data_IF_747055368699
#
_entry.id   IF_747055368699
#
_cell.length_a   1.000
_cell.length_b   1.000
_cell.length_c   1.000
_cell.angle_alpha   90.00
_cell.angle_beta   90.00
_cell.angle_gamma   90.00
#
_symmetry.space_group_name_H-M   'P 1'
#
loop_
_entity.id
_entity.type
_entity.pdbx_description
1 polymer ?
#
# COMPACT_ATOMS: atom_id res chain seq x y z
N UNK A 1 -0.16 3.22 -27.92
CA UNK A 1 -0.39 1.93 -27.63
C UNK A 1 -2.01 1.63 -27.18
N UNK A 2 -2.54 0.79 -27.44
CA UNK A 2 -3.77 0.66 -26.64
C UNK A 2 -4.21 -0.34 -25.79
N UNK A 3 -4.22 0.50 -24.86
CA UNK A 3 -3.90 -0.12 -23.36
C UNK A 3 -5.31 -1.16 -22.76
N UNK A 4 -5.77 -1.30 -23.57
CA UNK A 4 -7.25 -2.18 -23.75
C UNK A 4 -7.08 -3.52 -24.42
N UNK A 5 -5.91 -3.32 -25.28
CA UNK A 5 -5.91 -4.82 -25.97
C UNK A 5 -5.66 -5.93 -25.18
N UNK A 6 -4.84 -6.06 -24.28
CA UNK A 6 -5.12 -6.75 -23.13
C UNK A 6 -6.38 -7.81 -22.93
N UNK A 7 -7.15 -6.61 -22.66
CA UNK A 7 -8.87 -7.41 -22.42
C UNK A 7 -9.33 -7.97 -23.42
N UNK A 8 -8.72 -8.13 -24.99
CA UNK A 8 -9.56 -9.36 -25.57
C UNK A 8 -8.65 -11.12 -24.95
N UNK A 9 -7.90 -10.69 -24.22
CA UNK A 9 -7.48 -12.00 -23.88
C UNK A 9 -8.08 -12.36 -22.84
N UNK A 10 -9.32 -13.45 -22.82
CA UNK A 10 -10.23 -14.02 -21.78
C UNK A 10 -10.03 -14.08 -20.01
N UNK A 11 -8.58 -14.88 -20.49
CA UNK A 11 -8.25 -15.19 -18.76
C UNK A 11 -7.35 -13.83 -18.10
N UNK A 12 -7.08 -12.93 -19.30
CA UNK A 12 -6.66 -11.76 -18.00
C UNK A 12 -7.65 -10.69 -18.32
N UNK A 13 -8.75 -10.78 -18.96
CA UNK A 13 -9.70 -9.85 -18.66
C UNK A 13 -10.73 -10.57 -17.29
N UNK A 14 -11.11 -11.48 -17.06
CA UNK A 14 -11.66 -12.24 -16.04
C UNK A 14 -10.92 -11.75 -14.80
N UNK A 15 -9.44 -11.92 -14.33
CA UNK A 15 -9.02 -11.34 -13.45
C UNK A 15 -8.49 -10.42 -13.19
N UNK A 16 -8.42 -9.11 -14.18
CA UNK A 16 -8.14 -7.60 -14.01
C UNK A 16 -9.62 -7.42 -13.45
N UNK A 17 -10.90 -7.47 -14.32
CA UNK A 17 -12.14 -7.03 -13.54
C UNK A 17 -12.43 -7.57 -12.21
N UNK A 18 -12.66 -8.87 -12.11
CA UNK A 18 -12.31 -9.14 -10.91
C UNK A 18 -11.39 -8.18 -9.31
N UNK A 19 -10.08 -8.09 -9.70
CA UNK A 19 -9.35 -7.78 -9.13
C UNK A 19 -9.60 -6.18 -9.05
N UNK A 20 -9.86 -5.80 -9.90
CA UNK A 20 -10.16 -4.58 -10.09
C UNK A 20 -11.45 -4.33 -9.14
N UNK A 21 -12.54 -5.03 -9.33
CA UNK A 21 -13.97 -4.49 -8.24
C UNK A 21 -13.24 -4.56 -6.97
N UNK A 22 -12.56 -5.79 -6.46
CA UNK A 22 -11.68 -6.12 -4.96
C UNK A 22 -11.30 -5.28 -4.66
N UNK A 23 -10.41 -4.35 -5.30
CA UNK A 23 -9.50 -3.00 -5.15
C UNK A 23 -10.52 -1.96 -4.85
N UNK A 24 -11.56 -2.09 -5.49
CA UNK A 24 -12.68 -0.62 -5.03
C UNK A 24 -13.69 -1.29 -3.93
N UNK A 25 -13.53 -2.14 -3.12
CA UNK A 25 -14.24 -3.10 -2.08
C UNK A 25 -13.52 -2.60 -1.02
N UNK A 26 -11.99 -3.17 -0.84
CA UNK A 26 -10.98 -2.79 -0.25
C UNK A 26 -10.97 -1.49 0.08
N UNK A 27 -11.13 -0.43 -1.18
CA UNK A 27 -10.88 1.16 -0.63
C UNK A 27 -11.88 1.54 0.44
N UNK A 28 -13.52 1.14 -0.03
CA UNK A 28 -15.08 1.36 0.82
C UNK A 28 -14.29 0.84 2.51
N UNK A 29 -14.36 -0.54 2.25
CA UNK A 29 -13.79 -0.77 3.86
C UNK A 29 -12.73 -0.35 4.20
N UNK A 30 -11.39 0.70 4.01
CA UNK A 30 -10.85 1.44 4.74
C UNK A 30 -11.30 2.36 5.32
N UNK A 31 -12.56 2.82 4.44
CA UNK A 31 -13.11 4.52 4.80
C UNK A 31 -14.11 4.01 5.60
N UNK A 32 -14.53 2.79 5.58
CA UNK A 32 -15.54 2.17 6.32
C UNK A 32 -14.96 1.68 8.09
N UNK A 33 -13.76 1.05 7.95
CA UNK A 33 -13.25 0.54 9.44
C UNK A 33 -12.70 2.21 10.04
N UNK A 34 -11.90 2.64 9.35
CA UNK A 34 -11.47 3.63 10.23
C UNK A 34 -12.43 4.36 10.75
N UNK A 35 -13.73 5.01 10.13
CA UNK A 35 -14.99 5.70 10.94
C UNK A 35 -15.84 4.91 11.64
N UNK A 36 -16.05 3.16 11.44
CA UNK A 36 -16.82 2.34 12.47
C UNK A 36 -15.23 2.36 14.00
N UNK A 37 -13.94 2.49 13.67
CA UNK A 37 -13.40 2.24 15.13
C UNK A 37 -13.56 3.17 15.77
N UNK A 38 -13.59 4.88 14.93
CA UNK A 38 -13.91 6.26 15.17
C UNK A 38 -15.48 6.30 16.26
N UNK A 39 -16.22 6.18 15.33
CA UNK A 39 -17.46 5.88 16.01
C UNK A 39 -18.09 5.04 17.65
N UNK A 40 -17.35 3.70 17.38
CA UNK A 40 -17.21 2.62 18.26
C UNK A 40 -16.60 2.82 19.56
N UNK A 41 -15.31 3.27 19.57
CA UNK A 41 -14.15 3.19 20.14
C UNK A 41 -13.66 4.82 20.65
N UNK A 42 -14.11 5.72 20.07
CA UNK A 42 -13.15 6.97 20.53
C UNK A 42 -12.13 6.95 20.59
N UNK A 43 -11.05 5.81 20.36
CA UNK A 43 -9.92 5.63 20.43
C UNK A 43 -9.19 5.86 19.08
N UNK A 44 -7.91 6.38 19.17
CA UNK A 44 -6.82 6.09 17.99
C UNK A 44 -6.02 5.38 18.71
N UNK A 45 -5.64 4.62 19.69
CA UNK A 45 -4.83 3.25 20.07
C UNK A 45 -5.72 2.48 19.28
N UNK A 46 -6.97 2.43 19.26
CA UNK A 46 -7.81 0.93 18.97
C UNK A 46 -7.33 0.97 17.25
N UNK A 47 -7.54 2.04 16.53
CA UNK A 47 -7.16 1.80 15.31
C UNK A 47 -5.78 1.80 14.93
N UNK A 48 -4.85 2.61 15.49
CA UNK A 48 -3.84 2.13 15.56
C UNK A 48 -3.63 1.04 16.03
N UNK A 49 -3.74 0.22 16.62
CA UNK A 49 -3.93 -1.01 17.32
C UNK A 49 -4.27 -2.30 15.96
N UNK A 50 -5.72 -1.99 15.12
CA UNK A 50 -5.84 -2.58 14.14
C UNK A 50 -4.81 -2.48 12.68
N UNK A 51 -4.52 -1.59 12.78
CA UNK A 51 -3.48 -1.69 11.85
C UNK A 51 -1.88 -2.64 12.11
N UNK A 52 -1.61 -2.29 13.70
CA UNK A 52 -0.66 -2.87 13.67
C UNK A 52 -0.83 -4.39 13.35
N UNK A 53 -1.71 -5.06 14.25
CA UNK A 53 -2.45 -5.92 14.13
C UNK A 53 -2.83 -6.82 12.29
N UNK A 54 -2.82 -6.12 11.47
CA UNK A 54 -2.67 -6.01 10.04
C UNK A 54 -1.08 -6.37 9.20
N UNK A 55 -0.37 -5.41 9.52
CA UNK A 55 0.32 -5.15 9.28
C UNK A 55 2.08 -6.13 9.80
N UNK A 56 1.80 -6.79 10.68
CA UNK A 56 2.58 -7.81 11.64
C UNK A 56 2.75 -9.00 11.01
N UNK A 57 1.56 -9.66 10.66
CA UNK A 57 1.35 -10.65 10.24
C UNK A 57 2.15 -10.71 8.77
N UNK A 58 1.69 -9.69 8.20
CA UNK A 58 2.34 -9.60 6.55
C UNK A 58 3.51 -9.57 6.43
N UNK A 59 4.42 -8.62 7.22
CA UNK A 59 5.86 -8.22 7.72
C UNK A 59 6.06 -9.70 7.69
N UNK A 60 5.88 -10.63 8.52
CA UNK A 60 6.60 -12.22 9.23
C UNK A 60 6.16 -13.43 7.93
N UNK A 61 4.93 -13.25 7.59
CA UNK A 61 4.90 -14.33 6.62
C UNK A 61 5.06 -13.83 5.19
N UNK A 62 5.47 -12.77 4.50
CA UNK A 62 5.42 -12.33 3.25
C UNK A 62 6.85 -12.79 3.02
N UNK A 63 7.67 -13.13 3.52
CA UNK A 63 9.03 -14.25 2.64
C UNK A 63 8.63 -15.43 2.19
N UNK A 64 7.48 -15.93 3.49
CA UNK A 64 6.87 -17.39 3.48
C UNK A 64 6.03 -17.28 2.73
N UNK A 65 5.32 -16.45 2.21
CA UNK A 65 4.41 -16.59 1.05
C UNK A 65 5.29 -16.49 -0.30
N UNK A 66 6.15 -15.92 -0.55
CA UNK A 66 6.89 -15.63 -1.59
C UNK A 66 7.64 -17.49 -1.96
N UNK A 67 7.90 -17.96 -1.32
CA UNK A 67 8.25 -19.57 -0.72
C UNK A 67 6.57 -20.78 -1.47
N UNK A 68 6.05 -20.30 -0.37
CA UNK A 68 4.55 -20.92 -0.95
C UNK A 68 3.96 -20.84 -2.44
N UNK A 69 4.12 -19.12 -2.84
CA UNK A 69 3.96 -19.26 -3.92
C UNK A 69 4.62 -19.82 -5.42
N UNK A 70 5.56 -20.07 -5.14
CA UNK A 70 6.35 -20.92 -6.27
C UNK A 70 6.27 -22.33 -6.17
N UNK A 71 5.44 -22.62 -5.00
CA UNK A 71 5.39 -24.47 -4.85
C UNK A 71 4.13 -25.04 -5.07
N UNK A 72 2.75 -23.38 -5.18
CA UNK A 72 1.25 -23.79 -5.31
C UNK A 72 1.06 -23.01 -6.33
N UNK A 73 0.04 -23.82 -6.98
CA UNK A 73 -0.74 -23.01 -7.63
C UNK A 73 -1.65 -21.58 -7.41
N UNK A 74 -0.76 -20.78 -7.82
CA UNK A 74 -0.90 -19.22 -8.26
C UNK A 74 -2.22 -19.07 -7.83
N UNK A 75 -2.98 -18.99 -8.52
CA UNK A 75 -4.33 -19.18 -9.05
C UNK A 75 -5.45 -19.64 -7.58
N UNK A 76 -5.18 -20.73 -7.27
CA UNK A 76 -5.78 -21.58 -5.84
C UNK A 76 -5.35 -20.52 -4.74
N UNK A 77 -4.00 -19.88 -4.59
CA UNK A 77 -3.76 -19.13 -3.34
C UNK A 77 -4.73 -18.25 -3.69
N UNK A 78 -4.91 -17.18 -4.45
CA UNK A 78 -5.79 -16.29 -4.76
C UNK A 78 -7.01 -16.24 -4.69
N UNK A 79 -7.30 -17.40 -5.11
CA UNK A 79 -8.95 -18.07 -5.25
C UNK A 79 -9.62 -18.23 -3.74
N UNK A 80 -8.82 -19.13 -3.06
CA UNK A 80 -9.18 -19.32 -1.49
C UNK A 80 -8.24 -18.04 -0.89
N UNK A 81 -7.74 -16.85 -1.31
CA UNK A 81 -7.64 -15.30 -0.07
C UNK A 81 -9.00 -15.09 -0.75
N UNK A 82 -9.01 -14.48 -1.71
CA UNK A 82 -10.64 -13.80 -1.88
C UNK A 82 -11.92 -14.65 -1.26
N UNK A 83 -11.61 -16.18 -0.99
CA UNK A 83 -12.98 -16.39 0.02
C UNK A 83 -12.84 -16.50 1.18
N UNK A 84 -11.75 -16.64 1.40
CA UNK A 84 -11.19 -16.64 3.09
C UNK A 84 -11.49 -15.10 3.73
N UNK A 85 -10.87 -13.86 3.08
CA UNK A 85 -11.16 -12.24 3.12
C UNK A 85 -12.67 -12.21 2.91
N UNK A 86 -13.73 -12.51 1.63
CA UNK A 86 -14.99 -12.42 1.67
C UNK A 86 -15.77 -13.04 2.77
N UNK A 87 -15.35 -14.13 3.18
CA UNK A 87 -15.82 -14.65 4.62
C UNK A 87 -15.84 -14.06 5.72
N UNK A 88 -14.75 -13.69 6.01
CA UNK A 88 -14.12 -12.79 7.34
C UNK A 88 -14.84 -10.88 7.02
N UNK A 89 -14.77 -10.44 6.28
CA UNK A 89 -15.77 -9.13 6.35
C UNK A 89 -17.32 -9.50 6.13
N UNK A 90 -17.76 -10.62 5.45
CA UNK A 90 -19.31 -11.08 5.59
C UNK A 90 -19.38 -11.16 7.14
N UNK A 91 -19.04 -11.71 7.44
CA UNK A 91 -18.83 -12.01 9.05
C UNK A 91 -19.06 -10.50 9.68
N UNK A 92 -18.12 -9.52 9.46
CA UNK A 92 -17.43 -8.23 10.01
C UNK A 92 -19.42 -7.42 9.46
N UNK A 93 -19.86 -7.36 8.20
CA UNK A 93 -21.01 -7.13 7.74
C UNK A 93 -22.32 -7.25 8.62
N UNK A 94 -22.42 -8.82 8.88
CA UNK A 94 -23.27 -9.19 9.53
C UNK A 94 -23.83 -8.89 10.95
N UNK A 95 -22.40 -8.64 11.76
CA UNK A 95 -22.48 -8.84 12.73
C UNK A 95 -22.35 -6.80 13.01
N UNK A 96 -21.83 -6.06 11.96
CA UNK A 96 -22.40 -4.63 11.85
C UNK A 96 -23.63 -4.03 11.90
N UNK A 97 -24.24 -4.86 11.03
CA UNK A 97 -25.77 -4.61 11.04
C UNK A 97 -26.67 -5.31 11.72
N UNK A 98 -26.03 -6.22 12.96
CA UNK A 98 -26.98 -6.52 13.68
C UNK A 98 -26.46 -5.73 15.10
N UNK A 99 -25.64 -4.82 14.75
CA UNK A 99 -25.04 -4.26 16.40
C UNK A 99 -24.37 -4.66 17.55
N UNK A 100 -24.06 -6.03 16.60
CA UNK A 100 -23.20 -7.25 17.55
C UNK A 100 -21.39 -7.18 17.04
N UNK A 101 -21.10 -6.04 16.61
CA UNK A 101 -19.80 -5.50 16.06
C UNK A 101 -19.15 -5.35 17.43
N UNK A 102 -17.63 -6.07 17.75
CA UNK A 102 -17.22 -5.24 18.86
C UNK A 102 -15.37 -5.01 18.28
N UNK A 103 -14.89 -4.58 18.79
CA UNK A 103 -13.44 -3.92 18.75
C UNK A 103 -12.29 -5.22 18.18
N UNK A 104 -12.96 -6.44 19.37
CA UNK A 104 -11.50 -7.62 19.31
C UNK A 104 -12.25 -8.53 18.31
N UNK A 105 -13.29 -8.27 16.91
CA UNK A 105 -13.58 -9.03 16.19
C UNK A 105 -12.91 -8.12 14.72
N UNK A 106 -13.09 -7.14 15.03
CA UNK A 106 -11.69 -6.13 14.09
C UNK A 106 -10.64 -6.88 14.17
N UNK A 107 -9.77 -6.64 15.36
CA UNK A 107 -8.82 -7.22 15.77
C UNK A 107 -8.26 -8.60 15.17
N UNK A 108 -9.71 -9.64 15.13
CA UNK A 108 -8.85 -10.52 14.73
C UNK A 108 -8.73 -11.14 13.25
N UNK A 109 -10.16 -10.21 12.78
CA UNK A 109 -10.01 -10.15 11.58
C UNK A 109 -8.81 -9.46 10.71
N UNK A 110 -8.18 -8.48 11.21
CA UNK A 110 -6.79 -7.54 11.00
C UNK A 110 -5.53 -8.54 10.60
N UNK A 111 -5.67 -9.03 12.05
CA UNK A 111 -4.51 -10.45 11.75
C UNK A 111 -4.65 -11.78 10.53
N UNK A 112 -6.22 -11.91 10.55
CA UNK A 112 -6.26 -12.85 9.13
C UNK A 112 -6.15 -12.55 7.78
N UNK A 113 -6.35 -10.55 7.63
CA UNK A 113 -5.88 -10.25 6.16
C UNK A 113 -4.36 -10.14 6.54
N UNK A 114 -3.50 -9.48 7.26
CA UNK A 114 -2.31 -9.42 7.51
C UNK A 114 -1.68 -10.59 6.72
N UNK A 115 -2.42 -11.75 7.29
CA UNK A 115 -1.90 -13.01 7.17
C UNK A 115 -2.06 -13.43 5.28
N UNK A 116 -3.39 -13.44 5.44
CA UNK A 116 -4.13 -13.41 3.41
C UNK A 116 -3.15 -12.66 2.62
N UNK A 117 -2.72 -11.82 2.68
CA UNK A 117 -2.03 -10.46 1.67
C UNK A 117 -1.28 -10.98 1.55
N UNK A 118 0.17 -11.11 2.72
CA UNK A 118 1.46 -11.87 2.63
C UNK A 118 1.15 -13.10 1.83
N UNK A 119 0.35 -13.50 1.36
CA UNK A 119 0.26 -14.77 0.73
C UNK A 119 -0.29 -14.23 -1.04
N UNK A 120 -1.32 -13.66 -0.78
CA UNK A 120 -2.09 -13.22 -1.95
C UNK A 120 -1.22 -12.18 -2.52
N UNK A 121 -0.22 -11.22 -2.32
CA UNK A 121 0.55 -10.45 -2.82
C UNK A 121 1.30 -10.87 -3.82
N UNK A 122 2.12 -11.58 -3.19
CA UNK A 122 3.05 -12.42 -4.29
C UNK A 122 2.16 -13.80 -5.63
N UNK A 123 1.52 -13.63 -5.27
CA UNK A 123 0.48 -14.83 -6.01
C UNK A 123 0.10 -13.91 -7.21
N UNK A 124 -0.71 -12.97 -6.84
CA UNK A 124 -1.24 -11.79 -7.71
C UNK A 124 -0.18 -10.85 -8.52
N UNK A 125 1.03 -11.04 -8.36
CA UNK A 125 2.14 -10.34 -8.99
C UNK A 125 2.92 -11.34 -10.35
N UNK A 126 2.89 -12.47 -9.62
CA UNK A 126 3.36 -13.73 -10.59
C UNK A 126 2.12 -13.92 -11.46
N UNK A 127 1.16 -13.66 -11.03
CA UNK A 127 0.10 -14.54 -12.13
C UNK A 127 -0.29 -13.46 -13.54
N UNK A 128 -0.14 -12.64 -13.47
CA UNK A 128 0.01 -11.48 -14.65
C UNK A 128 0.75 -11.95 -15.80
N UNK A 129 1.86 -12.37 -15.84
CA UNK A 129 2.69 -12.65 -16.54
C UNK A 129 2.25 -14.27 -16.76
N UNK A 130 2.15 -14.96 -15.96
CA UNK A 130 1.57 -16.74 -16.37
C UNK A 130 0.56 -16.35 -17.43
N UNK A 131 -0.81 -15.70 -17.17
CA UNK A 131 -1.90 -15.97 -17.66
C UNK A 131 -2.01 -14.73 -19.14
N UNK A 132 -0.71 -13.99 -19.05
CA UNK A 132 -1.22 -13.18 -20.43
C UNK A 132 0.08 -13.10 -21.80
N UNK A 133 -0.54 -13.57 -22.49
CA UNK A 133 0.70 -13.52 -23.50
C UNK A 133 1.64 -12.34 -23.56
N UNK A 134 2.55 -12.76 -24.03
CA UNK A 134 4.07 -12.20 -23.82
C UNK A 134 4.16 -10.40 -24.35
N UNK A 135 3.00 -10.58 -25.75
CA UNK A 135 3.53 -9.42 -26.90
C UNK A 135 1.73 -8.55 -25.90
N UNK A 136 0.99 -8.83 -25.54
CA UNK A 136 0.28 -8.23 -24.46
C UNK A 136 1.04 -8.09 -23.03
N UNK A 137 1.48 -8.43 -22.26
CA UNK A 137 2.30 -7.86 -20.94
C UNK A 137 1.85 -6.53 -21.09
N UNK A 138 2.51 -5.53 -21.62
CA UNK A 138 3.01 -4.16 -21.54
C UNK A 138 1.38 -3.71 -21.27
N UNK A 139 0.66 -3.73 -22.14
CA UNK A 139 -0.54 -3.51 -22.50
C UNK A 139 -1.15 -4.02 -21.20
N UNK A 140 -1.09 -5.12 -20.52
CA UNK A 140 -1.89 -5.32 -19.07
C UNK A 140 -0.92 -4.63 -18.03
N UNK A 141 0.46 -4.65 -17.62
CA UNK A 141 0.76 -4.14 -16.56
C UNK A 141 0.28 -2.48 -16.95
N UNK A 142 0.28 -1.59 -17.90
CA UNK A 142 -0.61 -0.61 -18.08
C UNK A 142 -2.05 -0.16 -17.51
N UNK A 143 -2.80 -1.39 -17.91
CA UNK A 143 -4.24 -1.38 -17.40
C UNK A 143 -4.18 -1.30 -16.11
N UNK A 144 -3.73 -2.45 -15.38
CA UNK A 144 -3.15 -2.94 -14.04
C UNK A 144 -2.88 -1.73 -13.40
N UNK A 145 -2.17 -1.04 -13.61
CA UNK A 145 -1.59 0.18 -13.04
C UNK A 145 -2.44 1.43 -13.20
N UNK A 146 -3.15 1.66 -14.25
CA UNK A 146 -4.43 2.48 -14.26
C UNK A 146 -5.42 2.28 -13.35
N UNK A 147 -6.33 0.58 -13.36
CA UNK A 147 -7.03 0.89 -12.85
C UNK A 147 -6.97 0.86 -11.61
N UNK A 148 -5.62 0.51 -10.60
CA UNK A 148 -4.89 1.04 -9.37
C UNK A 148 -5.44 2.52 -9.03
N UNK A 149 -4.94 3.37 -10.05
CA UNK A 149 -5.16 4.73 -9.84
C UNK A 149 -6.58 5.35 -9.57
N UNK A 150 -6.85 5.07 -10.65
CA UNK A 150 -8.03 5.19 -11.00
C UNK A 150 -9.20 4.78 -9.21
N UNK A 151 -9.04 3.13 -8.49
CA UNK A 151 -9.58 2.72 -7.68
C UNK A 151 -9.15 4.11 -6.44
N UNK A 152 -7.84 4.49 -6.32
CA UNK A 152 -7.21 5.61 -5.33
C UNK A 152 -8.34 6.77 -5.40
N UNK A 153 -8.68 7.44 -6.46
CA UNK A 153 -9.31 8.26 -6.73
C UNK A 153 -10.91 8.15 -6.34
N UNK A 154 -11.57 7.04 -6.86
CA UNK A 154 -13.02 7.16 -7.15
C UNK A 154 -13.30 6.26 -5.54
N UNK A 155 -12.55 5.43 -5.40
CA UNK A 155 -12.99 4.77 -4.21
C UNK A 155 -13.02 5.25 -2.67
N UNK A 156 -11.87 6.24 -2.25
CA UNK A 156 -12.37 7.12 -1.12
C UNK A 156 -13.53 7.64 -0.81
N UNK A 157 -14.24 8.15 -2.28
CA UNK A 157 -15.10 9.50 -2.29
C UNK A 157 -16.33 8.08 -2.29
N UNK A 158 -16.22 6.95 -3.03
CA UNK A 158 -17.39 6.20 -2.92
C UNK A 158 -17.75 5.40 -1.81
N UNK A 159 -16.48 4.95 -1.12
CA UNK A 159 -16.75 4.70 0.79
C UNK A 159 -17.10 5.61 1.65
N UNK A 160 -17.00 6.45 1.61
CA UNK A 160 -17.54 7.74 2.38
C UNK A 160 -19.13 8.11 2.23
N UNK A 161 -19.72 8.14 0.85
CA UNK A 161 -20.61 8.20 0.10
C UNK A 161 -21.75 6.92 0.73
N UNK A 162 -21.54 5.82 0.62
CA UNK A 162 -21.45 4.78 1.16
C UNK A 162 -21.70 5.00 2.83
N UNK A 163 -21.13 5.03 3.12
CA UNK A 163 -21.45 5.12 4.44
C UNK A 163 -21.98 6.17 5.19
N UNK A 164 -22.35 7.32 4.71
CA UNK A 164 -22.83 8.55 4.93
C UNK A 164 -24.04 8.08 4.66
N UNK A 165 -24.33 7.04 3.36
CA UNK A 165 -25.86 6.40 3.21
C UNK A 165 -26.55 5.71 3.82
N UNK A 166 -25.79 4.43 4.40
CA UNK A 166 -26.34 3.27 4.93
C UNK A 166 -25.12 2.84 5.84
N UNK A 167 -24.57 3.56 6.53
CA UNK A 167 -23.90 3.06 7.53
C UNK A 167 -22.00 2.11 7.21
N UNK A 168 -21.16 2.18 7.75
CA UNK A 168 -20.62 1.40 7.85
C UNK A 168 -20.70 0.16 7.24
N UNK A 169 -22.28 -0.88 7.96
CA UNK A 169 -22.84 -1.90 7.51
C UNK A 169 -22.66 -1.96 5.82
N UNK A 170 -22.94 -1.26 5.20
CA UNK A 170 -23.00 -1.18 3.95
C UNK A 170 -22.04 -1.38 2.85
N UNK A 171 -20.86 -0.22 3.43
CA UNK A 171 -19.79 -0.78 2.91
C UNK A 171 -18.61 -1.83 3.12
N UNK A 172 -19.03 -2.85 4.66
CA UNK A 172 -18.69 -3.82 4.48
C UNK A 172 -19.17 -4.72 3.80
N UNK A 173 -20.58 -4.75 3.43
CA UNK A 173 -21.71 -5.80 2.88
C UNK A 173 -21.20 -5.67 1.27
N UNK A 174 -20.85 -4.49 0.49
CA UNK A 174 -20.23 -4.33 -0.69
C UNK A 174 -19.01 -4.68 -1.04
N UNK A 175 -18.02 -4.62 0.22
CA UNK A 175 -16.81 -5.00 0.23
C UNK A 175 -16.68 -6.93 0.13
N UNK A 176 -17.36 -7.17 1.05
CA UNK A 176 -17.38 -8.71 1.00
C UNK A 176 -17.90 -9.30 -0.30
N UNK A 177 -19.06 -8.86 -0.67
CA UNK A 177 -19.75 -8.65 -2.00
C UNK A 177 -18.49 -9.30 -3.22
N UNK A 178 -17.44 -7.74 -3.01
CA UNK A 178 -16.71 -7.41 -3.99
C UNK A 178 -15.64 -8.64 -4.62
N UNK A 179 -15.51 -9.30 -3.06
CA UNK A 179 -14.01 -10.67 -2.88
C UNK A 179 -15.03 -11.67 -3.58
N UNK A 180 -16.24 -12.06 -3.62
CA UNK A 180 -16.58 -13.15 -4.03
C UNK A 180 -16.81 -12.86 -5.11
N UNK A 181 -16.86 -11.77 -6.25
CA UNK A 181 -16.85 -11.25 -7.27
C UNK A 181 -15.69 -11.77 -7.89
N UNK A 182 -14.30 -11.30 -7.31
CA UNK A 182 -13.13 -11.70 -7.20
C UNK A 182 -13.16 -13.25 -7.96
N UNK A 183 -13.34 -13.70 -6.40
CA UNK A 183 -13.10 -15.22 -6.47
C UNK A 183 -14.11 -15.92 -7.72
N UNK A 184 -15.18 -15.30 -8.06
CA UNK A 184 -15.88 -16.00 -9.18
C UNK A 184 -15.23 -15.61 -10.83
N UNK A 185 -14.33 -14.52 -10.72
CA UNK A 185 -13.87 -14.61 -12.07
C UNK A 185 -12.43 -15.02 -12.46
N UNK A 186 -12.36 -15.56 -11.00
CA UNK A 186 -11.21 -16.70 -11.04
C UNK A 186 -11.13 -17.68 -11.24
N UNK A 187 -11.98 -18.30 -10.57
CA UNK A 187 -12.84 -19.51 -10.56
C UNK A 187 -12.51 -20.37 -12.36
N UNK A 188 -12.95 -19.70 -13.27
CA UNK A 188 -13.43 -20.14 -14.66
C UNK A 188 -11.56 -20.28 -15.13
N UNK A 189 -10.79 -19.71 -14.77
CA UNK A 189 -9.69 -19.60 -15.03
C UNK A 189 -8.99 -20.70 -14.75
N UNK A 190 -8.66 -20.87 -13.32
CA UNK A 190 -8.60 -22.13 -12.55
C UNK A 190 -8.94 -23.61 -13.06
N UNK A 191 -9.81 -23.70 -13.41
CA UNK A 191 -11.19 -24.87 -14.49
C UNK A 191 -10.31 -25.25 -15.09
N UNK A 192 -9.71 -24.12 -15.91
CA UNK A 192 -8.58 -24.19 -17.61
C UNK A 192 -7.74 -25.12 -17.40
N UNK A 193 -7.09 -25.37 -16.07
CA UNK A 193 -6.32 -26.27 -15.69
C UNK A 193 -4.95 -26.00 -16.70
N UNK A 194 -5.14 -25.05 -17.76
CA UNK A 194 -3.48 -24.71 -18.55
C UNK A 194 -2.52 -24.26 -17.85
N UNK A 195 -3.02 -23.72 -16.63
CA UNK A 195 -1.94 -22.71 -16.04
C UNK A 195 -1.17 -23.45 -14.55
N UNK A 196 -1.62 -24.71 -14.58
CA UNK A 196 -1.57 -25.38 -13.28
C UNK A 196 0.23 -26.11 -13.85
N UNK A 197 0.37 -26.74 -15.59
CA UNK A 197 1.14 -27.75 -15.69
C UNK A 197 2.66 -27.04 -15.91
N UNK A 198 2.49 -25.66 -15.80
CA UNK A 198 3.63 -25.25 -16.14
C UNK A 198 4.62 -24.66 -14.95
N UNK A 199 4.55 -25.04 -14.22
CA UNK A 199 5.50 -25.56 -12.50
C UNK A 199 6.34 -26.96 -13.19
N UNK A 200 5.67 -27.68 -14.10
CA UNK A 200 6.50 -29.38 -14.69
C UNK A 200 7.53 -28.52 -15.71
N UNK A 201 7.19 -28.08 -16.73
CA UNK A 201 7.85 -27.54 -17.67
C UNK A 201 9.40 -26.93 -17.54
N UNK A 202 9.32 -26.46 -15.86
CA UNK A 202 10.69 -25.54 -15.61
C UNK A 202 11.67 -26.52 -14.79
N UNK A 203 11.45 -27.87 -15.05
CA UNK A 203 11.63 -29.00 -14.64
C UNK A 203 12.75 -29.61 -15.46
N UNK A 204 12.81 -29.29 -16.82
CA UNK A 204 13.77 -29.39 -17.49
C UNK A 204 15.31 -28.75 -17.87
N UNK A 205 15.60 -27.43 -17.03
CA UNK A 205 16.59 -27.25 -17.34
C UNK A 205 17.26 -27.23 -15.64
N UNK A 206 18.20 -28.31 -15.66
CA UNK A 206 19.49 -28.55 -15.13
C UNK A 206 18.63 -29.03 -13.34
N UNK A 207 19.27 -30.60 -13.35
CA UNK A 207 19.03 -31.25 -12.34
C UNK A 207 19.68 -30.41 -11.05
N UNK A 208 19.18 -29.50 -10.17
CA UNK A 208 19.43 -28.66 -9.12
C UNK A 208 18.58 -29.41 -8.11
N UNK A 209 19.52 -29.97 -6.85
CA UNK A 209 19.22 -30.55 -6.11
C UNK A 209 17.81 -29.93 -5.23
N UNK A 210 16.64 -30.95 -4.90
CA UNK A 210 15.62 -30.04 -3.98
C UNK A 210 16.35 -29.82 -3.39
N UNK A 211 16.09 -28.13 -2.65
CA UNK A 211 16.52 -27.15 -1.69
C UNK A 211 15.99 -27.47 -0.42
N UNK A 212 16.26 -27.60 0.36
CA UNK A 212 15.39 -27.89 1.93
C UNK A 212 15.53 -26.34 2.32
N UNK A 213 14.48 -26.07 3.07
CA UNK A 213 13.81 -24.73 4.03
C UNK A 213 15.66 -24.43 4.53
N UNK A 214 16.25 -24.83 4.94
CA UNK A 214 17.75 -24.21 5.65
C UNK A 214 18.00 -23.68 4.32
N UNK A 215 18.28 -24.32 3.56
CA UNK A 215 19.73 -23.53 2.15
C UNK A 215 18.79 -22.39 1.47
N UNK A 216 17.04 -22.51 1.69
CA UNK A 216 16.62 -20.98 1.14
C UNK A 216 16.59 -19.84 2.11
N UNK A 217 16.78 -20.30 3.34
CA UNK A 217 16.98 -19.28 4.57
C UNK A 217 18.75 -18.84 4.28
N UNK A 218 18.96 -19.94 4.18
CA UNK A 218 20.78 -19.56 3.97
C UNK A 218 20.75 -18.72 2.53
N UNK A 219 20.33 -18.75 1.54
CA UNK A 219 20.76 -18.18 0.58
C UNK A 219 20.04 -16.64 0.87
N UNK A 220 18.95 -16.68 1.37
CA UNK A 220 17.91 -15.45 1.42
C UNK A 220 18.67 -14.65 2.24
N UNK A 221 20.03 -15.31 3.21
CA UNK A 221 20.71 -14.58 4.26
C UNK A 221 21.85 -13.78 3.30
N UNK A 222 22.24 -14.91 2.64
CA UNK A 222 23.28 -14.62 1.53
C UNK A 222 22.98 -13.27 0.89
N UNK A 223 21.50 -13.55 0.37
CA UNK A 223 21.04 -12.31 -0.69
C UNK A 223 20.77 -11.19 0.10
N UNK A 224 20.69 -11.24 1.37
CA UNK A 224 20.32 -9.88 2.26
C UNK A 224 21.59 -9.17 2.79
N UNK A 225 22.74 -10.06 2.63
CA UNK A 225 24.08 -9.51 2.94
C UNK A 225 24.59 -9.19 1.69
N UNK A 226 24.59 -9.42 0.56
CA UNK A 226 25.12 -8.92 -0.47
C UNK A 226 24.23 -7.74 -1.09
N UNK A 227 22.71 -7.21 -0.82
CA UNK A 227 22.30 -6.79 -0.66
C UNK A 227 22.58 -5.57 -0.22
N UNK A 228 22.78 -5.73 0.98
CA UNK A 228 22.94 -4.57 2.63
C UNK A 228 24.62 -4.03 1.82
N UNK A 229 25.67 -5.12 1.33
CA UNK A 229 26.49 -4.08 1.29
C UNK A 229 26.75 -3.49 -0.10
N UNK A 230 25.86 -3.88 -1.02
CA UNK A 230 25.27 -2.86 -1.97
C UNK A 230 25.30 -1.83 -1.52
N UNK A 231 24.53 -1.46 -0.84
CA UNK A 231 23.71 -0.32 -0.09
C UNK A 231 24.77 0.36 0.68
N UNK A 232 25.53 -0.12 1.84
CA UNK A 232 26.28 1.02 2.35
C UNK A 232 27.67 1.59 1.81
N UNK A 233 27.41 0.95 0.51
CA UNK A 233 29.00 1.67 0.12
C UNK A 233 28.24 2.95 -1.33
N UNK A 234 27.00 3.13 -1.08
CA UNK A 234 26.60 3.97 -1.82
C UNK A 234 25.41 4.93 -0.75
N UNK A 235 26.63 5.96 0.04
CA UNK A 235 25.34 6.99 1.03
C UNK A 235 24.57 7.43 0.41
N UNK A 236 24.07 7.87 -0.36
CA UNK A 236 22.68 8.48 -0.66
C UNK A 236 21.47 7.01 -0.19
N UNK A 237 21.67 5.83 -0.99
CA UNK A 237 20.60 5.12 -0.92
C UNK A 237 20.62 5.02 0.54
N UNK A 238 21.15 4.33 1.90
CA UNK A 238 21.38 4.02 3.17
C UNK A 238 20.73 4.93 3.96
N UNK A 239 21.28 6.39 4.01
CA UNK A 239 20.44 7.28 4.23
C UNK A 239 19.02 7.46 3.99
N UNK A 240 18.59 7.27 2.76
CA UNK A 240 17.50 8.32 2.62
C UNK A 240 16.36 6.96 2.94
N UNK A 241 16.90 5.52 3.24
CA UNK A 241 16.20 4.66 3.58
C UNK A 241 15.68 4.63 5.11
N UNK A 242 17.00 5.44 5.74
CA UNK A 242 16.98 5.07 7.23
C UNK A 242 16.07 6.71 7.71
N UNK A 243 16.13 7.51 6.86
CA UNK A 243 15.69 8.90 6.92
C UNK A 243 14.20 8.15 7.01
N UNK A 244 13.38 7.69 5.81
CA UNK A 244 12.40 7.51 5.20
C UNK A 244 11.48 6.50 6.22
N UNK A 245 12.51 5.38 6.60
CA UNK A 245 12.13 4.68 7.95
C UNK A 245 11.24 5.44 8.89
N UNK A 246 12.15 6.42 9.31
CA UNK A 246 11.81 7.65 10.70
C UNK A 246 10.39 8.56 9.90
N UNK A 247 10.44 8.76 8.55
CA UNK A 247 9.52 10.04 8.26
C UNK A 247 7.85 8.90 8.17
N UNK A 248 8.13 7.40 7.48
CA UNK A 248 7.01 6.75 7.61
C UNK A 248 6.42 6.73 9.04
N UNK A 249 7.13 6.91 10.13
CA UNK A 249 6.52 6.88 11.33
C UNK A 249 5.77 8.14 11.62
N UNK A 250 6.50 9.60 11.19
CA UNK A 250 5.77 10.90 11.44
C UNK A 250 4.76 11.27 10.43
N UNK A 251 4.76 10.71 9.37
CA UNK A 251 3.88 10.90 7.98
C UNK A 251 3.31 10.29 7.73
N UNK A 252 2.98 9.19 7.74
CA UNK A 252 2.24 7.98 6.98
C UNK A 252 1.22 7.43 8.18
N UNK A 253 1.98 7.51 9.11
CA UNK A 253 1.19 6.87 10.39
C UNK A 253 -0.10 7.84 11.02
N UNK A 254 -0.06 9.04 11.52
CA UNK A 254 -0.65 10.16 11.49
C UNK A 254 -1.77 10.12 10.79
N UNK A 255 -1.38 10.09 8.76
CA UNK A 255 -2.83 10.26 8.18
C UNK A 255 -3.22 8.94 8.47
N UNK A 256 -3.08 8.20 8.62
CA UNK A 256 -3.37 6.52 8.35
C UNK A 256 -4.46 5.88 9.66
N UNK A 257 -4.07 7.08 11.12
CA UNK A 257 -4.65 6.83 12.11
C UNK A 257 -5.80 8.07 12.65
N UNK A 258 -4.72 9.19 12.87
CA UNK A 258 -4.84 10.78 13.04
C UNK A 258 -5.91 11.38 12.68
N UNK A 259 -6.15 10.86 11.33
CA UNK A 259 -6.96 11.94 10.15
C UNK A 259 -8.16 11.30 10.54
N UNK A 260 -9.19 10.01 10.71
CA UNK A 260 -10.60 10.40 10.95
C UNK A 260 -10.88 10.94 12.38
N UNK A 261 -10.27 11.12 13.58
CA UNK A 261 -10.09 11.44 14.72
C UNK A 261 -10.27 13.65 14.21
N UNK A 262 -9.37 13.88 13.69
CA UNK A 262 -8.86 15.48 13.29
C UNK A 262 -10.08 15.78 12.79
N UNK A 263 -10.70 14.92 11.51
CA UNK A 263 -12.05 15.25 10.72
C UNK A 263 -13.39 15.25 11.77
N UNK A 264 -13.35 14.39 12.69
CA UNK A 264 -14.94 14.64 13.55
C UNK A 264 -14.53 14.99 14.81
N UNK A 265 -13.35 15.54 15.59
CA UNK A 265 -13.44 15.72 16.40
C UNK A 265 -13.08 17.20 16.39
N UNK A 266 -11.65 17.77 15.54
CA UNK A 266 -11.85 18.93 15.35
C UNK A 266 -11.95 19.76 14.45
N UNK A 267 -12.46 19.30 13.41
CA UNK A 267 -13.02 20.33 12.11
C UNK A 267 -14.63 19.81 12.43
N UNK A 268 -15.24 18.89 13.40
CA UNK A 268 -16.53 18.97 13.23
C UNK A 268 -17.50 18.23 12.14
N UNK A 269 -16.57 18.15 11.19
CA UNK A 269 -17.12 17.31 9.91
C UNK A 269 -17.20 16.15 9.91
N UNK A 270 -17.95 15.34 8.66
CA UNK A 270 -18.57 13.74 8.95
C UNK A 270 -17.31 13.23 7.71
N UNK A 271 -17.82 11.70 7.76
CA UNK A 271 -17.13 10.76 6.74
C UNK A 271 -16.71 11.26 5.36
N UNK A 272 -17.41 11.88 4.91
CA UNK A 272 -17.19 12.60 3.38
C UNK A 272 -16.16 13.09 3.33
N UNK A 273 -15.63 14.20 4.29
CA UNK A 273 -14.18 14.84 4.19
C UNK A 273 -13.28 13.53 4.15
N UNK A 274 -13.46 12.21 5.08
CA UNK A 274 -12.36 11.77 4.60
C UNK A 274 -11.84 11.15 3.32
N UNK A 275 -12.88 11.16 2.73
CA UNK A 275 -12.92 10.50 1.45
C UNK A 275 -12.65 12.01 0.40
N UNK A 276 -13.00 12.86 0.46
CA UNK A 276 -12.36 13.74 -0.34
C UNK A 276 -11.11 14.06 0.01
N UNK A 277 -10.36 13.86 1.16
CA UNK A 277 -9.16 14.20 1.53
C UNK A 277 -8.03 12.82 0.65
N UNK A 278 -9.22 11.50 0.76
CA UNK A 278 -8.44 10.53 0.17
C UNK A 278 -8.41 10.84 -1.06
N UNK A 279 -9.41 11.41 -2.10
CA UNK A 279 -8.99 10.99 -3.40
C UNK A 279 -8.68 12.54 -3.89
N UNK A 280 -8.45 13.78 -2.93
CA UNK A 280 -7.72 14.97 -3.34
C UNK A 280 -6.33 14.44 -3.42
N UNK A 281 -5.52 13.37 -2.38
CA UNK A 281 -4.40 12.97 -2.51
C UNK A 281 -4.20 12.26 -3.75
N UNK A 282 -5.08 11.50 -4.24
CA UNK A 282 -4.91 10.51 -5.33
C UNK A 282 -5.05 11.18 -6.49
N UNK A 283 -5.60 12.11 -6.99
CA UNK A 283 -5.49 13.42 -8.35
C UNK A 283 -4.23 14.02 -8.10
N UNK A 284 -4.14 14.31 -7.24
CA UNK A 284 -2.35 15.12 -6.83
C UNK A 284 -1.22 13.88 -7.35
N UNK A 285 -1.28 12.82 -6.49
CA UNK A 285 -0.41 12.28 -6.83
C UNK A 285 -0.55 11.69 -8.73
N UNK A 286 -1.63 11.45 -9.24
CA UNK A 286 -1.83 10.75 -10.83
C UNK A 286 -0.94 12.47 -11.51
N UNK A 287 -1.83 13.44 -11.16
CA UNK A 287 -0.98 14.86 -11.74
C UNK A 287 0.13 14.82 -11.85
N UNK A 288 0.70 14.68 -10.44
CA UNK A 288 2.09 14.77 -10.53
C UNK A 288 2.50 13.77 -11.64
N UNK A 289 2.60 12.30 -11.10
CA UNK A 289 2.65 11.67 -12.40
C UNK A 289 3.47 12.28 -13.63
N UNK A 290 2.19 12.23 -13.93
CA UNK A 290 1.78 12.74 -15.72
C UNK A 290 2.28 14.06 -15.56
N UNK A 291 2.75 15.16 -15.20
CA UNK A 291 3.53 15.83 -14.77
C UNK A 291 4.89 15.45 -14.92
N UNK A 292 5.87 15.02 -14.06
CA UNK A 292 7.24 14.49 -14.50
C UNK A 292 7.06 13.40 -15.43
N UNK A 293 6.70 12.57 -15.90
CA UNK A 293 6.63 12.17 -17.08
C UNK A 293 6.88 12.19 -18.27
N UNK A 294 6.75 13.68 -18.50
CA UNK A 294 7.13 14.51 -19.48
C UNK A 294 8.62 14.85 -19.60
N UNK A 295 9.28 15.05 -18.68
CA UNK A 295 10.29 15.32 -18.69
C UNK A 295 11.74 14.25 -19.25
N UNK A 296 12.41 13.80 -19.88
CA UNK A 296 13.19 12.81 -20.32
C UNK A 296 14.30 12.71 -19.03
N UNK A 297 14.86 13.79 -18.15
CA UNK A 297 15.74 13.52 -17.40
C UNK A 297 15.42 14.46 -15.80
N UNK A 298 15.55 14.20 -14.63
CA UNK A 298 15.29 15.20 -13.49
C UNK A 298 16.95 15.17 -13.25
N UNK A 299 16.74 16.63 -13.12
CA UNK A 299 18.33 17.11 -12.74
C UNK A 299 18.03 17.35 -11.02
N UNK A 300 18.92 17.26 -10.47
CA UNK A 300 19.12 17.75 -8.88
C UNK A 300 18.34 16.72 -8.28
N UNK A 301 18.46 15.43 -8.15
CA UNK A 301 16.97 14.49 -8.21
C UNK A 301 17.11 14.46 -6.61
N UNK A 302 18.19 14.34 -5.49
CA UNK A 302 18.03 14.75 -4.27
C UNK A 302 17.61 15.53 -3.61
N UNK A 303 17.87 16.77 -4.05
CA UNK A 303 16.98 18.65 -3.43
C UNK A 303 15.73 17.61 -4.02
N UNK A 304 15.48 17.49 -5.26
CA UNK A 304 13.87 17.81 -5.95
C UNK A 304 13.08 16.62 -5.13
N UNK A 305 13.31 15.46 -4.64
CA UNK A 305 12.83 14.06 -3.99
C UNK A 305 13.03 15.04 -2.17
N UNK A 306 14.06 15.54 -1.58
CA UNK A 306 13.66 15.86 -0.62
C UNK A 306 12.70 16.97 -0.21
N UNK A 307 13.25 18.40 -1.37
CA UNK A 307 11.94 19.51 -1.27
C UNK A 307 10.37 19.00 -1.33
N UNK A 308 10.20 17.91 -1.80
CA UNK A 308 8.70 17.80 -1.99
C UNK A 308 8.70 16.93 -0.56
N UNK A 309 9.36 16.23 -0.08
CA UNK A 309 8.93 15.62 1.49
C UNK A 309 9.30 16.44 2.30
N UNK A 310 10.01 17.88 2.41
CA UNK A 310 9.40 18.76 3.08
C UNK A 310 8.52 19.42 2.91
N UNK A 311 7.92 19.96 1.75
CA UNK A 311 6.13 20.78 1.28
C UNK A 311 5.38 19.68 2.04
N UNK A 312 5.49 18.42 2.36
CA UNK A 312 5.06 17.22 2.99
C UNK A 312 4.62 17.76 4.17
N UNK A 313 6.03 17.89 4.96
CA UNK A 313 5.71 18.23 6.24
C UNK A 313 5.10 19.52 6.53
N UNK A 314 5.56 20.60 6.07
CA UNK A 314 4.53 21.61 5.70
C UNK A 314 3.06 21.37 5.66
N UNK A 315 2.09 20.60 4.64
CA UNK A 315 1.04 20.16 4.72
C UNK A 315 0.37 19.59 6.08
N UNK A 316 1.35 18.61 6.52
CA UNK A 316 0.88 17.79 7.90
C UNK A 316 0.70 19.23 9.17
N UNK A 317 2.14 20.37 9.25
CA UNK A 317 1.85 21.46 9.80
C UNK A 317 0.08 21.79 9.77
N UNK A 318 -0.13 22.78 8.44
CA UNK A 318 -1.50 23.08 8.17
C UNK A 318 -2.58 22.42 8.62
N UNK A 319 -2.56 20.44 8.60
CA UNK A 319 -3.17 20.18 9.68
C UNK A 319 -3.85 20.34 10.75
N UNK A 320 -2.39 20.29 11.60
CA UNK A 320 -2.50 20.53 13.33
C UNK A 320 -2.64 22.35 13.17
N UNK A 321 -3.14 23.06 12.61
CA UNK A 321 -3.25 24.31 12.72
C UNK A 321 -4.82 25.06 12.34
N UNK A 322 -5.71 23.61 12.37
CA UNK A 322 -7.09 23.68 12.32
C UNK A 322 -7.72 24.95 11.35
N UNK A 323 -6.90 24.82 9.91
CA UNK A 323 -7.50 25.78 9.09
C UNK A 323 -8.75 25.48 8.15
N UNK A 324 -9.23 26.36 7.33
CA UNK A 324 -10.50 26.04 6.74
C UNK A 324 -10.20 24.88 5.74
N UNK A 325 -10.97 24.39 5.36
CA UNK A 325 -11.39 22.63 5.26
C UNK A 325 -10.84 22.85 3.34
N UNK A 326 -11.39 24.28 2.89
CA UNK A 326 -10.67 23.75 1.23
C UNK A 326 -9.53 24.35 1.03
N UNK A 327 -8.51 24.82 2.27
CA UNK A 327 -7.43 24.82 2.31
C UNK A 327 -6.29 23.53 3.18
N UNK A 328 -7.20 22.74 3.53
CA UNK A 328 -7.15 21.66 4.06
C UNK A 328 -6.95 20.22 2.66
N UNK A 329 -7.91 21.00 1.84
CA UNK A 329 -8.01 20.16 0.30
C UNK A 329 -7.19 20.54 -0.34
N UNK A 330 -6.93 21.35 -0.24
CA UNK A 330 -5.44 21.63 -1.23
C UNK A 330 -4.36 21.25 -1.01
N UNK A 331 -4.14 21.51 0.45
CA UNK A 331 -3.08 20.49 1.32
C UNK A 331 -2.75 19.09 0.80
N UNK A 332 -3.66 18.27 0.75
CA UNK A 332 -3.89 16.98 0.85
C UNK A 332 -3.69 16.67 -1.15
N UNK A 333 -3.87 17.72 -1.91
CA UNK A 333 -3.36 17.67 -3.47
C UNK A 333 -2.23 17.76 -3.55
N UNK A 334 -1.84 19.06 -2.99
CA UNK A 334 0.02 19.01 -2.86
C UNK A 334 0.49 17.91 -2.37
N UNK A 335 0.62 17.34 -1.10
CA UNK A 335 1.10 16.21 -0.38
C UNK A 335 1.04 14.85 -1.64
N UNK A 336 -0.47 14.65 -2.42
CA UNK A 336 0.22 14.06 -3.17
C UNK A 336 0.93 13.87 -4.07
N UNK A 337 0.90 15.31 -4.85
CA UNK A 337 1.65 15.64 -6.00
C UNK A 337 3.23 15.45 -5.40
N UNK A 338 3.69 16.32 -4.12
CA UNK A 338 4.90 15.92 -3.56
C UNK A 338 4.84 14.34 -3.70
N UNK A 339 4.42 13.39 -2.82
CA UNK A 339 4.70 12.11 -2.90
C UNK A 339 5.12 11.59 -3.95
N UNK A 340 4.38 11.64 -5.42
CA UNK A 340 4.82 11.66 -6.79
C UNK A 340 6.16 11.95 -7.32
N UNK A 341 6.58 13.04 -6.76
CA UNK A 341 7.75 13.68 -7.09
C UNK A 341 9.05 12.70 -6.33
N UNK A 342 8.48 12.22 -4.99
CA UNK A 342 9.13 11.50 -4.71
C UNK A 342 9.78 10.28 -5.19
N UNK A 343 8.54 9.34 -5.21
CA UNK A 343 8.30 8.17 -5.50
C UNK A 343 9.55 7.73 -6.73
N UNK A 344 8.37 8.82 -7.85
CA UNK A 344 9.65 8.74 -9.40
C UNK A 344 11.06 9.01 -9.24
N UNK A 345 11.46 10.36 -8.44
CA UNK A 345 13.02 10.17 -8.43
C UNK A 345 14.15 8.86 -7.53
N UNK A 346 13.00 8.38 -6.61
CA UNK A 346 13.87 7.36 -5.69
C UNK A 346 13.35 5.88 -6.93
N UNK A 347 12.13 5.88 -7.56
CA UNK A 347 12.48 4.73 -8.31
C UNK A 347 13.64 4.94 -9.77
N UNK A 348 13.64 5.67 -10.08
CA UNK A 348 14.45 6.58 -11.40
C UNK A 348 15.50 5.99 -11.12
N UNK A 349 16.42 6.79 -10.25
CA UNK A 349 17.51 6.77 -9.75
C UNK A 349 18.07 5.35 -9.07
N UNK A 350 17.74 4.67 -8.43
CA UNK A 350 17.82 3.19 -8.22
C UNK A 350 17.87 2.31 -9.18
N UNK A 351 16.75 2.58 -10.43
CA UNK A 351 17.52 1.76 -11.40
C UNK A 351 18.36 2.03 -12.56
N UNK A 352 18.74 3.56 -12.09
CA UNK A 352 19.69 3.59 -13.37
C UNK A 352 21.22 3.38 -12.54
N UNK A 353 21.59 4.08 -11.19
CA UNK A 353 22.74 3.92 -10.56
C UNK A 353 22.73 2.76 -9.71
N UNK A 354 21.98 1.74 -9.57
CA UNK A 354 22.33 -0.02 -9.10
C UNK A 354 22.30 -0.80 -10.22
N UNK A 355 23.34 -1.62 -10.20
CA UNK A 355 23.57 -2.46 -11.31
C UNK A 355 22.32 -3.95 -11.36
N UNK A 356 21.63 -3.67 -12.17
CA UNK A 356 21.03 -4.86 -12.68
C UNK A 356 20.62 -6.11 -12.03
N UNK A 357 21.65 -6.76 -11.59
CA UNK A 357 22.39 -7.96 -11.01
C UNK A 357 21.86 -7.91 -9.33
N UNK A 358 21.73 -6.56 -8.62
CA UNK A 358 21.58 -6.50 -7.77
C UNK A 358 20.15 -5.41 -7.14
N UNK A 359 19.51 -5.02 -8.45
CA UNK A 359 18.62 -3.95 -8.39
C UNK A 359 17.48 -4.93 -6.98
N UNK A 360 17.04 -6.17 -7.82
CA UNK A 360 15.84 -7.00 -6.89
C UNK A 360 16.60 -6.59 -4.91
N UNK A 361 17.53 -6.97 -4.77
CA UNK A 361 18.14 -7.06 -3.86
C UNK A 361 18.05 -5.89 -2.55
N UNK A 362 18.39 -5.08 -3.57
CA UNK A 362 18.45 -3.31 -2.86
C UNK A 362 16.84 -2.98 -2.79
N UNK A 363 16.22 -3.56 -3.71
CA UNK A 363 14.35 -2.97 -3.19
C UNK A 363 13.98 -3.82 -2.30
N UNK A 364 14.27 -5.28 -2.12
CA UNK A 364 14.29 -6.07 -0.84
C UNK A 364 14.56 -4.80 0.47
N UNK A 365 15.32 -4.90 0.78
CA UNK A 365 16.07 -4.04 1.69
C UNK A 365 15.47 -2.41 2.03
N UNK A 366 15.37 -1.77 0.63
CA UNK A 366 14.27 -0.75 0.89
C UNK A 366 13.19 -0.84 1.30
N UNK A 367 12.21 -1.83 0.51
CA UNK A 367 11.04 -2.06 1.38
C UNK A 367 10.94 -2.36 2.94
N UNK A 368 11.83 -3.57 2.95
CA UNK A 368 12.19 -4.07 4.45
C UNK A 368 12.49 -2.55 5.53
N UNK A 369 13.49 -1.95 5.34
CA UNK A 369 13.64 -0.87 6.02
C UNK A 369 12.37 0.63 5.99
N UNK A 370 11.93 1.16 5.03
CA UNK A 370 10.85 1.92 5.13
C UNK A 370 9.39 0.92 5.37
N UNK A 371 9.36 0.11 5.20
CA UNK A 371 7.84 -0.56 6.12
C UNK A 371 7.97 -1.51 7.58
N UNK A 372 9.19 -1.87 8.28
CA UNK A 372 9.50 -2.28 8.98
C UNK A 372 8.98 -1.23 10.64
N UNK A 373 9.42 -0.67 10.07
CA UNK A 373 9.02 0.55 11.27
C UNK A 373 7.47 1.41 11.17
N UNK A 374 6.51 0.90 10.34
CA UNK A 374 5.62 1.13 10.00
C UNK A 374 4.64 0.80 11.42
N UNK A 375 4.29 -0.32 11.81
CA UNK A 375 3.85 -1.18 12.86
C UNK A 375 3.85 0.01 14.09
N UNK A 376 5.03 0.21 14.71
CA UNK A 376 5.67 1.19 15.78
C UNK A 376 5.39 2.48 15.45
N UNK A 377 4.86 3.18 14.12
CA UNK A 377 4.49 4.44 14.04
C UNK A 377 3.04 4.18 14.11
N UNK A 378 2.35 3.16 14.08
CA UNK A 378 0.80 3.30 14.28
C UNK A 378 0.36 2.95 15.85
N UNK A 379 1.10 2.35 16.40
CA UNK A 379 0.61 2.37 17.55
C UNK A 379 1.18 3.86 18.38
N UNK A 380 2.60 4.17 17.65
CA UNK A 380 2.62 5.43 18.36
C UNK A 380 1.76 6.82 18.29
N UNK A 381 1.12 6.51 16.94
CA UNK A 381 0.08 7.63 16.57
C UNK A 381 -0.89 7.36 17.06
N UNK A 382 -1.33 6.46 16.84
CA UNK A 382 -2.73 5.77 17.84
C UNK A 382 -2.75 6.52 19.43
N UNK A 383 -1.49 6.08 20.08
CA UNK A 383 -1.87 6.40 21.70
C UNK A 383 -1.30 7.91 21.97
N UNK A 384 -0.29 8.53 20.84
CA UNK A 384 -0.37 10.23 20.87
C UNK A 384 -2.08 10.93 20.63
N UNK A 385 -2.26 10.28 19.89
CA UNK A 385 -3.73 10.83 19.48
C UNK A 385 -4.61 10.81 20.12
N UNK A 386 -4.67 10.32 21.22
CA UNK A 386 -5.53 9.75 22.65
C UNK A 386 -5.02 10.87 23.70
N UNK A 387 -3.58 11.14 23.78
CA UNK A 387 -2.91 11.75 24.70
C UNK A 387 -2.97 12.94 24.59
N UNK A 388 -2.63 13.67 23.42
CA UNK A 388 -2.21 15.06 23.12
C UNK A 388 -3.21 15.55 21.81
N UNK A 389 -4.28 14.72 21.43
CA UNK A 389 -4.99 15.38 20.74
C UNK A 389 -4.51 15.02 19.27
N UNK A 390 -5.16 14.80 17.63
CA UNK A 390 -4.63 14.51 16.78
C UNK A 390 -4.09 16.38 15.89
N UNK A 391 -4.36 16.95 16.28
CA UNK A 391 -4.01 18.71 15.36
C UNK A 391 -2.85 18.64 16.59
N UNK A 392 -2.00 18.11 17.41
CA UNK A 392 -0.57 18.05 18.03
C UNK A 392 0.00 17.00 17.29
N UNK A 393 -0.26 15.76 16.76
CA UNK A 393 0.26 14.99 16.45
C UNK A 393 0.53 15.21 15.36
N UNK A 394 -0.13 15.67 14.47
CA UNK A 394 0.25 16.76 13.11
C UNK A 394 1.13 17.56 12.60
N UNK A 395 1.20 18.32 13.96
CA UNK A 395 1.94 19.04 14.39
C UNK A 395 3.63 18.65 14.59
N UNK A 396 3.74 17.96 15.50
CA UNK A 396 4.85 17.46 15.54
C UNK A 396 5.12 16.44 14.53
N UNK A 397 4.35 15.60 13.96
CA UNK A 397 4.38 14.93 12.51
C UNK A 397 4.89 15.78 11.41
N UNK A 398 4.70 17.17 11.17
CA UNK A 398 5.33 18.30 10.43
C UNK A 398 6.48 19.23 10.06
N UNK A 399 6.78 19.44 11.80
CA UNK A 399 8.02 19.68 12.49
C UNK A 399 9.24 18.57 11.86
N UNK A 400 9.42 17.50 12.43
CA UNK A 400 9.97 16.15 12.19
C UNK A 400 10.08 15.52 11.07
N UNK A 401 9.22 15.89 10.26
CA UNK A 401 9.27 15.49 8.36
C UNK A 401 10.27 16.71 7.80
N UNK A 402 10.40 18.31 8.32
CA UNK A 402 10.94 19.08 8.03
C UNK A 402 12.18 19.11 8.17
N UNK A 403 12.14 18.70 9.71
CA UNK A 403 13.78 18.57 10.11
C UNK A 403 14.84 17.30 9.87
N UNK A 404 14.12 16.37 9.72
CA UNK A 404 14.90 14.87 9.15
C UNK A 404 14.96 14.93 7.44
N UNK A 405 13.73 16.02 6.94
CA UNK A 405 14.52 16.49 5.58
C UNK A 405 15.62 17.24 5.20
N UNK A 406 15.84 18.17 5.82
CA UNK A 406 16.83 19.20 6.13
C UNK A 406 18.11 18.53 6.61
N UNK A 407 17.90 17.48 7.73
CA UNK A 407 19.03 16.91 8.07
C UNK A 407 19.51 16.24 6.74
N UNK A 408 19.12 15.05 5.93
CA UNK A 408 19.28 14.62 4.33
C UNK A 408 19.80 15.24 3.74
N UNK A 409 18.93 16.68 3.39
CA UNK A 409 20.02 17.92 2.62
C UNK A 409 20.91 18.31 2.93
N UNK A 410 21.34 18.53 3.82
CA UNK A 410 22.69 18.86 4.59
C UNK A 410 23.79 18.06 4.16
N UNK A 411 23.28 16.68 3.75
CA UNK A 411 24.56 15.44 3.36
C UNK A 411 24.66 15.91 2.08
N UNK A 412 26.49 15.91 1.78
CA UNK A 412 26.08 15.97 0.31
C UNK A 412 26.26 15.02 -0.29
N UNK A 413 25.88 13.68 -0.33
CA UNK A 413 25.58 12.63 -0.85
C UNK A 413 24.13 12.64 -1.88
N UNK A 414 23.50 13.77 -1.00
CA UNK A 414 21.65 13.69 -1.35
C UNK A 414 22.09 15.23 -1.73
N UNK A 415 22.52 16.16 -1.44
CA UNK A 415 22.72 17.49 -2.24
C UNK A 415 22.92 17.51 -3.43
N UNK A 416 24.09 16.64 -4.04
CA UNK A 416 24.98 16.70 -5.04
C UNK A 416 24.12 15.81 -5.77
N UNK A 417 23.47 15.04 -5.65
CA UNK A 417 22.57 13.52 -6.51
C UNK A 417 21.60 14.36 -7.54
N UNK A 418 22.26 14.03 -8.67
CA UNK A 418 21.96 14.52 -10.11
C UNK A 418 21.63 13.52 -11.02
#
# INVERSE_FOLDING_TARGET
MNVLRSLKHRPFALLWTGQTVSRLGDSLHRIALAWWVLEKTGSATAMGTVLVLTQIPLLIFLLIGGIVVDRFPRLRIMFLSDILSGSVVTFIAVFSWLDLLQIWHIYVASLIFGFVEAFFFPAYQSVIPQITPPDMLTSANSLNGLSGRMTGIIGPVLGASLVAAGGTPLAFSIDALSFFISALCVFPILRLGLYDKKTEDVSDVTDKPKRTAKDLVKQGLADFREGWDAIITIPWIWITIVIFGFLNIMEASPRAVSMPFLIKNDLGADVGLLGIFGSSFSIGYVLGMLWLGQYKRLRRRGPAGYIATMVNGVVLLLFGLKLPIPVLIGGMFVYGLCMSVFGLVWTNTLQEMVPHKKLGRVYSIDALGSWVLLPVGFAIAGWATDLVGAPTVFLVGGACTIALTLIGLSHPAIRNLD
#
